data_IF_107252915072
#
_entry.id   IF_107252915072
#
_cell.length_a   1.000
_cell.length_b   1.000
_cell.length_c   1.000
_cell.angle_alpha   90.00
_cell.angle_beta   90.00
_cell.angle_gamma   90.00
#
_symmetry.space_group_name_H-M   'P 1'
#
loop_
_entity.id
_entity.type
_entity.pdbx_description
1 polymer ?
#
# COMPACT_ATOMS: atom_id res chain seq x y z
N UNK A 1 11.63 -18.34 -8.85
CA UNK A 1 11.93 -16.82 -7.56
C UNK A 1 9.90 -16.24 -8.24
N UNK A 2 9.33 -15.85 -7.17
CA UNK A 2 8.26 -14.88 -7.84
C UNK A 2 8.24 -13.70 -8.54
N UNK A 3 7.47 -13.40 -9.39
CA UNK A 3 7.25 -11.89 -10.14
C UNK A 3 7.73 -10.97 -9.00
N UNK A 4 6.93 -10.86 -8.02
CA UNK A 4 7.28 -9.78 -6.47
C UNK A 4 9.04 -9.71 -6.19
N UNK A 5 9.31 -11.14 -6.18
CA UNK A 5 10.68 -11.46 -5.77
C UNK A 5 11.60 -10.66 -6.57
N UNK A 6 11.50 -10.83 -7.82
CA UNK A 6 12.46 -10.16 -9.11
C UNK A 6 12.16 -8.64 -9.14
N UNK A 7 10.91 -8.19 -8.78
CA UNK A 7 10.61 -7.12 -8.58
C UNK A 7 11.75 -6.47 -7.11
N UNK A 8 11.67 -6.61 -5.96
CA UNK A 8 12.58 -6.58 -4.90
C UNK A 8 14.12 -6.76 -5.24
N UNK A 9 14.39 -7.77 -6.12
CA UNK A 9 15.77 -7.92 -6.22
C UNK A 9 16.82 -7.14 -7.20
N UNK A 10 15.77 -6.58 -8.27
CA UNK A 10 16.24 -4.98 -9.10
C UNK A 10 16.28 -4.35 -8.15
N UNK A 11 17.44 -3.54 -8.74
CA UNK A 11 17.80 -2.28 -8.25
C UNK A 11 16.65 -0.99 -8.28
N UNK A 12 15.82 0.03 -8.01
CA UNK A 12 14.92 0.32 -7.92
C UNK A 12 15.07 1.39 -9.23
N UNK A 13 13.67 1.61 -10.01
CA UNK A 13 13.82 2.14 -11.06
C UNK A 13 15.02 2.00 -12.61
N UNK A 14 15.46 0.85 -11.71
CA UNK A 14 16.76 -0.17 -13.21
C UNK A 14 15.82 -0.96 -14.45
N UNK A 15 14.81 -1.55 -14.07
CA UNK A 15 14.01 -2.54 -15.02
C UNK A 15 13.72 -2.00 -15.98
N UNK A 16 13.77 -2.08 -17.34
CA UNK A 16 13.05 -1.52 -18.80
C UNK A 16 12.24 -1.66 -18.51
N UNK A 17 10.84 -1.03 -19.42
CA UNK A 17 9.30 -0.86 -18.94
C UNK A 17 8.95 -2.06 -19.57
N UNK A 18 9.53 -2.61 -20.26
CA UNK A 18 8.64 -4.14 -21.22
C UNK A 18 9.10 -5.18 -20.11
N UNK A 19 10.23 -5.61 -19.32
CA UNK A 19 10.27 -6.09 -18.58
C UNK A 19 9.60 -5.99 -16.82
N UNK A 20 9.45 -4.70 -16.92
CA UNK A 20 8.93 -4.01 -15.47
C UNK A 20 7.28 -4.59 -15.68
N UNK A 21 6.94 -4.49 -17.50
CA UNK A 21 5.30 -4.77 -17.52
C UNK A 21 4.89 -5.93 -17.08
N UNK A 22 5.98 -7.16 -17.74
CA UNK A 22 5.87 -8.46 -17.97
C UNK A 22 5.33 -9.17 -16.01
N UNK A 23 6.63 -8.54 -15.37
CA UNK A 23 6.06 -9.20 -14.10
C UNK A 23 5.17 -8.38 -12.95
N UNK A 24 4.57 -6.94 -13.89
CA UNK A 24 3.84 -6.67 -12.67
C UNK A 24 2.71 -7.31 -13.85
N UNK A 25 2.76 -7.70 -14.87
CA UNK A 25 0.97 -8.37 -15.28
C UNK A 25 1.25 -9.68 -14.49
N UNK A 26 2.28 -10.55 -14.76
CA UNK A 26 2.44 -11.64 -13.59
C UNK A 26 1.65 -11.75 -12.34
N UNK A 27 2.24 -11.15 -11.55
CA UNK A 27 1.90 -10.74 -10.37
C UNK A 27 0.53 -10.25 -10.12
N UNK A 28 0.08 -9.32 -10.51
CA UNK A 28 -1.37 -8.99 -10.80
C UNK A 28 -2.74 -9.83 -11.36
N UNK A 29 -1.93 -10.89 -12.14
CA UNK A 29 -2.46 -12.39 -12.43
C UNK A 29 -3.25 -12.92 -11.07
N UNK A 30 -1.69 -13.27 -10.43
CA UNK A 30 -1.48 -13.90 -9.05
C UNK A 30 -2.51 -13.36 -8.27
N UNK A 31 -2.52 -12.22 -7.94
CA UNK A 31 -3.16 -11.39 -6.98
C UNK A 31 -5.17 -11.42 -7.47
N UNK A 32 -4.87 -10.87 -8.70
CA UNK A 32 -6.58 -11.33 -9.12
C UNK A 32 -7.57 -12.63 -8.76
N UNK A 33 -6.36 -13.33 -8.88
CA UNK A 33 -7.04 -15.05 -8.90
C UNK A 33 -7.45 -15.42 -7.65
N UNK A 34 -5.99 -14.88 -6.69
CA UNK A 34 -6.42 -14.64 -5.26
C UNK A 34 -7.75 -13.85 -4.35
N UNK A 35 -7.37 -13.04 -4.98
CA UNK A 35 -8.90 -11.84 -4.52
C UNK A 35 -10.24 -12.34 -5.01
N UNK A 36 -10.16 -12.93 -6.23
CA UNK A 36 -11.17 -13.91 -6.79
C UNK A 36 -11.71 -15.12 -6.09
N UNK A 37 -10.89 -15.50 -5.74
CA UNK A 37 -11.12 -16.71 -4.75
C UNK A 37 -11.73 -16.53 -3.36
N UNK A 38 -11.02 -15.64 -2.77
CA UNK A 38 -11.46 -15.20 -1.93
C UNK A 38 -11.79 -13.82 -0.69
N UNK A 39 -12.35 -12.87 -1.56
CA UNK A 39 -13.32 -11.88 -1.72
C UNK A 39 -14.89 -11.84 -2.60
N UNK A 40 -15.76 -12.43 -1.91
CA UNK A 40 -17.18 -12.87 -2.95
C UNK A 40 -17.28 -11.54 -3.51
N UNK A 41 -16.82 -10.32 -2.98
CA UNK A 41 -17.65 -9.07 -3.23
C UNK A 41 -16.54 -8.77 -4.54
N UNK A 42 -15.30 -9.10 -4.74
CA UNK A 42 -14.53 -8.77 -5.43
C UNK A 42 -14.68 -9.92 -6.99
N UNK A 43 -14.85 -10.72 -6.60
CA UNK A 43 -15.35 -11.86 -7.81
C UNK A 43 -17.02 -11.29 -8.25
N UNK A 44 -17.49 -10.90 -7.98
CA UNK A 44 -18.80 -10.20 -8.07
C UNK A 44 -18.44 -9.62 -9.32
N UNK A 45 -17.72 -8.04 -8.61
CA UNK A 45 -16.99 -6.85 -9.47
C UNK A 45 -16.75 -7.64 -11.02
N UNK A 46 -15.29 -8.68 -11.03
CA UNK A 46 -14.84 -9.03 -12.05
C UNK A 46 -15.70 -9.47 -12.93
N UNK A 47 -16.79 -10.54 -12.53
CA UNK A 47 -17.86 -11.63 -13.65
C UNK A 47 -18.64 -10.30 -14.26
N UNK A 48 -19.09 -9.12 -13.54
CA UNK A 48 -19.71 -8.18 -13.69
C UNK A 48 -19.46 -7.54 -14.92
N UNK A 49 -17.98 -7.28 -14.87
CA UNK A 49 -17.26 -6.70 -15.72
C UNK A 49 -16.58 -7.84 -17.35
N UNK A 50 -17.31 -8.62 -16.85
CA UNK A 50 -16.61 -9.73 -18.11
C UNK A 50 -15.70 -10.15 -17.77
N UNK A 51 -14.59 -9.57 -17.52
CA UNK A 51 -13.24 -10.37 -17.00
C UNK A 51 -12.88 -11.63 -17.09
N UNK A 52 -11.71 -12.06 -17.73
CA UNK A 52 -11.21 -13.70 -18.48
C UNK A 52 -10.01 -13.34 -17.45
N UNK A 53 -9.29 -14.47 -16.94
CA UNK A 53 -8.04 -14.72 -16.25
C UNK A 53 -7.68 -15.69 -16.89
N UNK A 54 -6.26 -16.18 -17.33
CA UNK A 54 -5.44 -15.18 -17.10
C UNK A 54 -5.36 -13.66 -18.03
N UNK A 55 -4.78 -12.51 -17.87
CA UNK A 55 -5.03 -11.19 -18.61
C UNK A 55 -3.75 -11.86 -19.36
N UNK A 56 -3.95 -10.84 -20.67
CA UNK A 56 -2.78 -10.39 -21.35
C UNK A 56 -2.48 -9.12 -21.22
N UNK A 57 -3.22 -8.40 -20.61
CA UNK A 57 -2.77 -6.79 -20.75
C UNK A 57 -3.35 -6.49 -19.24
N UNK A 58 -2.13 -5.78 -18.88
CA UNK A 58 -2.76 -5.35 -17.58
C UNK A 58 -4.13 -4.00 -17.93
N UNK A 59 -4.60 -3.73 -18.73
CA UNK A 59 -5.24 -2.43 -19.34
C UNK A 59 -6.87 -3.61 -19.39
N UNK A 60 -6.70 -4.55 -19.05
CA UNK A 60 -8.00 -5.66 -19.09
C UNK A 60 -8.53 -6.07 -17.71
N UNK A 61 -8.02 -5.04 -16.76
CA UNK A 61 -8.23 -5.06 -15.40
C UNK A 61 -9.32 -3.87 -15.19
N UNK A 62 -10.76 -4.65 -14.47
CA UNK A 62 -11.79 -3.37 -14.06
C UNK A 62 -11.13 -2.29 -13.47
N UNK A 63 -11.55 -0.94 -13.26
CA UNK A 63 -11.34 0.27 -12.93
C UNK A 63 -12.18 -0.13 -11.45
N UNK A 64 -11.90 -0.12 -10.54
CA UNK A 64 -12.38 0.15 -8.92
C UNK A 64 -12.77 1.13 -8.49
N UNK A 65 -14.16 1.56 -8.11
CA UNK A 65 -14.28 2.61 -7.86
C UNK A 65 -14.22 2.89 -6.30
N UNK A 66 -13.42 3.81 -5.70
CA UNK A 66 -12.94 4.35 -4.87
C UNK A 66 -14.01 4.67 -3.49
N UNK A 67 -15.37 4.73 -3.79
CA UNK A 67 -16.41 4.93 -3.28
C UNK A 67 -16.45 2.74 -2.84
N UNK A 68 -16.64 2.01 -3.18
CA UNK A 68 -16.50 1.22 -2.56
C UNK A 68 -15.76 0.69 -1.55
N UNK A 69 -14.65 0.96 -1.08
CA UNK A 69 -13.81 1.02 0.02
C UNK A 69 -14.65 1.59 1.17
N UNK A 70 -15.57 2.71 1.03
CA UNK A 70 -16.33 3.46 2.18
C UNK A 70 -17.87 2.30 2.61
N UNK A 71 -18.14 1.60 1.29
CA UNK A 71 -19.47 1.25 1.96
C UNK A 71 -19.31 -0.27 1.59
N UNK A 72 -18.26 -1.09 1.74
CA UNK A 72 -17.94 -2.36 1.70
C UNK A 72 -16.32 -2.80 2.30
N UNK A 73 -16.21 -3.94 2.92
CA UNK A 73 -14.94 -4.14 3.17
C UNK A 73 -14.19 -5.32 2.09
N UNK A 74 -13.55 -4.81 1.30
CA UNK A 74 -12.82 -5.59 -0.01
C UNK A 74 -11.81 -6.30 0.58
N UNK A 75 -11.96 -7.67 1.50
CA UNK A 75 -10.81 -8.33 1.71
C UNK A 75 -10.90 -9.59 1.48
N UNK A 76 -9.48 -10.24 1.09
CA UNK A 76 -9.11 -11.71 0.84
C UNK A 76 -8.59 -12.26 1.67
N UNK A 77 -8.89 -12.15 3.19
CA UNK A 77 -8.25 -12.79 4.25
C UNK A 77 -9.47 -12.75 5.41
N UNK A 78 -9.53 -13.79 6.41
CA UNK A 78 -10.59 -13.75 7.58
C UNK A 78 -10.15 -12.75 8.35
N UNK A 79 -11.62 -12.32 9.22
CA UNK A 79 -11.63 -11.28 10.54
C UNK A 79 -9.93 -11.54 11.23
N UNK A 80 -10.23 -12.88 11.74
CA UNK A 80 -8.72 -12.85 12.80
C UNK A 80 -7.17 -13.03 12.17
N UNK A 81 -6.61 -12.30 10.84
CA UNK A 81 -5.79 -12.41 10.37
C UNK A 81 -5.74 -11.14 9.82
N UNK A 82 -6.51 -9.80 10.49
CA UNK A 82 -6.81 -8.49 10.38
C UNK A 82 -5.81 -7.76 11.36
N UNK A 83 -4.30 -7.23 10.68
CA UNK A 83 -3.26 -7.15 11.00
C UNK A 83 -3.72 -5.29 11.76
N UNK A 84 -4.20 -4.48 10.59
CA UNK A 84 -4.42 -3.22 10.41
C UNK A 84 -5.65 -3.16 9.50
N UNK A 85 -6.35 -1.87 9.92
CA UNK A 85 -7.34 -1.79 9.50
C UNK A 85 -6.74 0.30 8.87
N UNK A 86 -6.56 0.57 7.93
CA UNK A 86 -5.90 1.79 7.50
C UNK A 86 -7.55 2.85 6.91
N UNK A 87 -7.79 3.34 7.51
CA UNK A 87 -8.54 4.42 7.31
C UNK A 87 -8.13 5.89 6.88
N UNK A 88 -8.99 6.67 5.28
CA UNK A 88 -8.79 7.74 4.88
C UNK A 88 -9.23 9.08 6.13
N UNK A 89 -8.13 10.00 6.60
CA UNK A 89 -8.69 11.13 7.26
C UNK A 89 -10.02 11.66 6.41
N UNK A 90 -10.88 11.61 7.35
CA UNK A 90 -12.20 11.95 7.09
C UNK A 90 -12.18 13.95 6.59
N UNK A 91 -12.97 13.94 5.76
CA UNK A 91 -12.91 15.43 5.00
C UNK A 91 -14.52 15.56 6.18
N UNK A 92 -14.92 16.82 6.58
CA UNK A 92 -15.88 17.11 7.78
C UNK A 92 -17.45 16.16 7.38
N UNK A 93 -17.62 15.73 6.72
CA UNK A 93 -18.59 14.93 6.49
C UNK A 93 -18.93 13.78 5.80
N UNK A 94 -17.67 12.88 5.78
CA UNK A 94 -17.73 11.86 4.86
C UNK A 94 -17.72 10.50 5.53
N UNK A 95 -18.17 9.17 5.65
CA UNK A 95 -17.61 8.19 5.95
C UNK A 95 -16.08 7.48 5.47
N UNK A 96 -15.29 7.33 6.26
CA UNK A 96 -13.85 7.31 5.59
C UNK A 96 -14.06 5.91 4.77
N UNK A 97 -12.85 5.44 3.69
CA UNK A 97 -12.57 4.56 3.04
C UNK A 97 -11.79 3.58 3.68
N UNK A 98 -11.95 2.43 3.75
CA UNK A 98 -10.88 0.84 4.94
C UNK A 98 -10.39 0.24 3.63
N UNK A 99 -9.07 0.26 4.02
CA UNK A 99 -8.47 -0.64 3.44
C UNK A 99 -8.13 -1.76 4.57
N UNK A 100 -8.37 -3.10 4.41
CA UNK A 100 -7.78 -4.15 5.36
C UNK A 100 -6.35 -4.58 5.07
N UNK A 101 -5.40 -4.78 6.11
CA UNK A 101 -4.30 -5.15 6.11
C UNK A 101 -3.83 -6.34 6.63
N UNK A 102 -3.38 -7.35 6.47
CA UNK A 102 -2.51 -8.59 7.19
C UNK A 102 -1.35 -8.08 7.21
N UNK A 103 -0.48 -9.19 7.58
CA UNK A 103 0.79 -9.35 8.29
C UNK A 103 1.73 -8.79 7.61
N UNK A 104 1.44 -9.86 6.12
CA UNK A 104 2.55 -10.35 4.79
C UNK A 104 2.58 -8.87 4.06
N UNK A 105 1.55 -8.10 3.57
CA UNK A 105 1.13 -6.92 2.95
C UNK A 105 1.59 -5.70 3.75
N UNK A 106 1.59 -6.19 5.10
CA UNK A 106 2.24 -4.73 5.57
C UNK A 106 3.83 -4.85 5.85
N UNK A 107 4.72 -5.95 5.55
CA UNK A 107 6.01 -6.38 5.80
C UNK A 107 6.09 -6.18 4.31
N UNK A 108 5.30 -6.26 3.07
CA UNK A 108 6.04 -6.19 1.82
C UNK A 108 5.89 -4.43 1.70
N UNK A 109 5.19 -3.73 2.23
CA UNK A 109 4.85 -1.93 2.17
C UNK A 109 6.13 -1.74 2.70
N UNK A 110 6.19 -2.17 3.76
CA UNK A 110 7.74 -1.66 4.64
C UNK A 110 9.36 -1.84 4.08
N UNK A 111 9.11 -2.91 3.57
CA UNK A 111 10.20 -3.36 2.57
C UNK A 111 10.25 -2.82 1.23
N UNK A 112 9.27 -2.31 0.49
CA UNK A 112 9.44 -1.49 -0.61
C UNK A 112 9.79 -0.32 -0.47
N UNK A 113 8.73 0.30 0.38
CA UNK A 113 9.23 1.90 1.22
C UNK A 113 10.56 1.93 1.42
N UNK A 114 11.15 1.10 1.77
CA UNK A 114 13.06 1.09 2.42
C UNK A 114 13.54 0.78 1.24
N UNK A 115 13.16 0.39 0.19
CA UNK A 115 13.84 0.02 -1.34
C UNK A 115 13.70 1.25 -1.93
N UNK A 116 12.58 1.92 -1.87
CA UNK A 116 12.41 3.29 -2.76
C UNK A 116 13.40 4.59 -2.05
N UNK A 117 13.05 4.65 -0.46
CA UNK A 117 13.86 5.28 0.22
C UNK A 117 15.32 5.71 -0.29
N UNK A 118 16.08 3.80 0.26
CA UNK A 118 17.49 3.99 0.51
C UNK A 118 18.02 4.29 -1.43
N UNK A 119 17.17 4.04 -2.38
CA UNK A 119 17.24 5.07 -3.30
C UNK A 119 17.30 6.43 -3.44
N UNK A 120 16.82 6.73 -2.78
CA UNK A 120 16.76 8.70 -2.72
C UNK A 120 17.44 9.14 -1.43
N UNK A 121 17.36 8.92 -0.51
CA UNK A 121 18.66 9.21 0.94
C UNK A 121 19.71 8.64 1.15
N UNK A 122 19.80 7.41 0.46
CA UNK A 122 20.81 6.86 0.78
C UNK A 122 20.57 5.63 1.77
N UNK A 123 21.70 4.59 2.52
CA UNK A 123 21.38 4.13 3.46
C UNK A 123 21.74 4.69 4.42
N UNK A 124 22.72 5.36 4.46
CA UNK A 124 22.55 6.44 5.72
C UNK A 124 21.80 7.36 6.21
N UNK A 125 21.26 6.93 8.11
CA UNK A 125 20.28 7.91 8.41
C UNK A 125 20.68 9.18 8.42
N UNK A 126 20.14 10.01 8.00
CA UNK A 126 20.21 11.94 7.91
C UNK A 126 20.02 12.05 9.48
N UNK A 127 20.73 13.21 9.54
CA UNK A 127 19.30 14.27 10.96
C UNK A 127 18.31 14.84 10.05
N UNK A 128 17.25 14.51 10.34
CA UNK A 128 16.00 14.77 10.07
C UNK A 128 15.47 15.86 10.67
N UNK A 129 15.01 17.14 9.86
CA UNK A 129 14.12 18.31 10.02
C UNK A 129 12.85 17.77 10.01
N UNK A 130 11.94 18.30 10.75
CA UNK A 130 10.39 17.90 10.92
C UNK A 130 10.13 19.28 10.84
N UNK A 131 9.25 19.64 9.82
CA UNK A 131 8.47 20.99 10.09
C UNK A 131 6.86 20.60 10.28
N UNK A 132 7.17 20.14 11.40
CA UNK A 132 5.54 19.72 12.22
C UNK A 132 5.80 20.20 13.78
N UNK A 133 5.00 20.11 14.49
CA UNK A 133 5.04 19.85 16.32
C UNK A 133 5.27 18.58 16.93
N UNK A 134 5.97 18.68 17.78
CA UNK A 134 6.16 17.45 18.11
C UNK A 134 4.81 16.66 19.25
N UNK A 135 3.72 17.30 19.26
CA UNK A 135 2.70 16.78 19.86
C UNK A 135 1.49 15.74 18.46
N UNK A 136 2.18 16.22 17.39
CA UNK A 136 1.71 15.49 16.28
C UNK A 136 1.55 13.58 15.98
N UNK A 137 2.40 13.68 16.66
CA UNK A 137 3.00 12.15 16.92
C UNK A 137 2.62 11.67 18.03
N UNK A 138 2.14 12.78 18.95
CA UNK A 138 2.07 11.86 20.59
C UNK A 138 0.61 11.74 20.72
N UNK A 139 -0.04 12.18 19.92
CA UNK A 139 -1.77 12.09 19.93
C UNK A 139 -2.20 10.95 19.23
N UNK A 140 -2.46 9.67 20.24
CA UNK A 140 -2.72 8.22 19.86
C UNK A 140 -4.15 8.22 19.31
N UNK A 141 -4.95 9.42 20.24
CA UNK A 141 -6.41 9.55 19.02
C UNK A 141 -6.78 9.32 18.11
N UNK A 142 -6.64 8.02 16.91
CA UNK A 142 -6.74 7.95 15.62
C UNK A 142 -5.57 8.55 14.89
N UNK A 143 -4.71 8.10 15.12
CA UNK A 143 -3.13 7.97 13.77
C UNK A 143 -3.93 8.64 13.17
N UNK A 144 -3.47 10.11 12.83
CA UNK A 144 -3.81 10.93 11.22
C UNK A 144 -2.68 10.81 10.96
N UNK A 145 -3.32 10.73 9.64
CA UNK A 145 -2.67 10.25 7.77
C UNK A 145 -1.25 10.84 8.25
N UNK A 146 -1.09 12.26 9.00
CA UNK A 146 0.11 13.29 9.32
C UNK A 146 0.93 12.64 9.96
N UNK A 147 0.69 12.02 11.24
CA UNK A 147 1.27 11.21 12.56
C UNK A 147 2.33 10.09 11.74
N UNK A 148 1.11 9.63 11.51
CA UNK A 148 1.68 7.72 10.19
C UNK A 148 2.82 8.14 9.45
N UNK A 149 2.60 9.38 8.74
CA UNK A 149 3.63 9.85 7.60
C UNK A 149 4.70 10.15 8.44
N UNK A 150 4.90 10.98 9.22
CA UNK A 150 6.11 11.58 10.08
C UNK A 150 6.78 9.92 10.55
N UNK A 151 5.79 9.48 11.45
CA UNK A 151 6.38 7.88 12.23
C UNK A 151 6.96 6.73 11.00
N UNK A 152 5.82 6.82 9.75
CA UNK A 152 6.78 5.93 8.84
C UNK A 152 8.22 6.24 8.14
N UNK A 153 8.48 7.73 7.99
CA UNK A 153 9.77 8.44 7.67
C UNK A 153 11.00 8.65 8.41
N UNK A 154 10.00 8.43 9.81
CA UNK A 154 11.07 8.89 10.69
C UNK A 154 12.02 7.74 11.27
N UNK A 155 11.84 6.10 10.29
CA UNK A 155 12.73 5.21 10.41
C UNK A 155 14.23 5.34 9.63
N UNK A 156 14.22 6.65 8.33
CA UNK A 156 15.21 6.42 7.57
C UNK A 156 16.04 8.14 7.53
N UNK A 157 15.40 8.52 9.15
CA UNK A 157 16.15 9.91 9.78
C UNK A 157 16.81 9.57 11.01
N UNK A 158 18.12 10.60 11.77
CA UNK A 158 17.67 10.27 12.74
C UNK A 158 17.98 11.68 13.66
N UNK A 159 18.22 11.87 14.23
CA UNK A 159 18.46 13.80 15.41
C UNK A 159 17.25 14.04 15.18
N UNK A 160 16.43 13.90 15.33
CA UNK A 160 14.79 14.35 14.72
C UNK A 160 14.50 15.58 15.36
N UNK A 161 14.73 16.76 14.88
CA UNK A 161 14.35 17.86 15.31
C UNK A 161 12.48 18.67 14.79
N UNK A 162 11.98 19.17 15.57
CA UNK A 162 10.79 19.59 15.05
C UNK A 162 10.39 21.38 15.50
N UNK A 163 10.25 21.49 13.87
CA UNK A 163 10.75 23.13 13.73
C UNK A 163 9.46 23.83 14.63
N UNK A 164 8.29 23.21 14.66
CA UNK A 164 6.93 24.00 14.92
C UNK A 164 6.61 23.54 16.63
N UNK A 165 5.68 24.46 17.44
CA UNK A 165 5.63 24.02 18.55
C UNK A 165 3.66 24.10 18.49
#
# INVERSE_FOLDING_TARGET
MSALEELFAAEQYSLPTEARRSLLLAELNELTCWHEERCPAYANILRASGVRLPLERMEELPYIPVRLFKNRRLQSIPDDQVFKVLASSGTTSQTPSRIVLDRATAQLQTRALAAIMNTVLGRRRMPMLICDAANVVKDRAGYPARGAGILGMSTFGRDHFYALD
#
